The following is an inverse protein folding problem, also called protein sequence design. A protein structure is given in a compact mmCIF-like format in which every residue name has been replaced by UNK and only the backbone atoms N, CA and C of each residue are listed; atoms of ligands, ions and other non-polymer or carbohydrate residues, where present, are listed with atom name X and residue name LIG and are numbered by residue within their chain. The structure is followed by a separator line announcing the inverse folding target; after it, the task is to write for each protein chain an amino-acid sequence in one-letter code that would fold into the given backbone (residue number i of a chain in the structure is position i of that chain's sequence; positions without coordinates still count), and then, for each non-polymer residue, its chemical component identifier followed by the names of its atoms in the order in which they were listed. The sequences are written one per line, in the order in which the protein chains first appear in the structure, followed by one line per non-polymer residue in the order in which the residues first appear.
data_IF_173170538592
#
_entry.id   IF_173170538592
#
_cell.length_a   1.000
_cell.length_b   1.000
_cell.length_c   1.000
_cell.angle_alpha   90.00
_cell.angle_beta   90.00
_cell.angle_gamma   90.00
#
_symmetry.space_group_name_H-M   'P 1'
#
loop_
_entity.id
_entity.type
_entity.pdbx_description
1 polymer ?
#
# COMPACT_ATOMS: atom_id res chain seq x y z
N UNK A 1 9.70 19.31 -22.83
CA UNK A 1 9.35 19.61 -21.86
C UNK A 1 8.68 18.52 -20.80
N UNK A 2 9.48 17.98 -19.99
CA UNK A 2 9.08 16.61 -19.38
C UNK A 2 8.19 17.19 -18.32
N UNK A 3 6.75 16.63 -18.32
CA UNK A 3 6.15 16.85 -17.46
C UNK A 3 6.53 16.29 -15.79
N UNK A 4 7.01 16.84 -15.03
CA UNK A 4 6.85 16.11 -13.55
C UNK A 4 6.35 15.80 -12.69
N UNK A 5 5.93 14.63 -12.39
CA UNK A 5 4.75 14.09 -11.61
C UNK A 5 4.52 15.30 -10.13
N UNK A 6 3.61 15.69 -9.85
CA UNK A 6 3.55 15.87 -8.08
C UNK A 6 2.38 14.93 -7.52
N UNK A 7 3.01 14.68 -6.73
CA UNK A 7 2.14 14.09 -5.26
C UNK A 7 2.11 14.18 -4.15
N UNK A 8 1.37 13.95 -3.40
CA UNK A 8 1.12 14.67 -1.87
C UNK A 8 1.07 13.48 -1.17
N UNK A 9 1.45 13.43 -0.11
CA UNK A 9 1.11 12.98 1.46
C UNK A 9 1.15 13.26 2.22
N UNK A 10 -0.70 13.45 2.79
CA UNK A 10 -0.58 14.00 4.02
C UNK A 10 -0.57 13.06 5.37
N UNK A 11 -0.47 13.44 6.57
CA UNK A 11 0.00 12.87 8.16
C UNK A 11 -1.10 13.51 9.27
N UNK A 12 -1.77 12.96 10.00
CA UNK A 12 -2.43 13.29 10.95
C UNK A 12 -2.29 12.60 12.49
N UNK A 13 -1.82 13.78 13.28
CA UNK A 13 -1.55 13.50 14.66
C UNK A 13 -2.57 12.97 15.11
N UNK A 14 -2.69 12.31 16.65
CA UNK A 14 -3.74 12.19 17.66
C UNK A 14 -3.98 13.86 18.06
N UNK A 15 -2.81 14.67 17.83
CA UNK A 15 -2.68 16.34 18.83
C UNK A 15 -3.61 16.94 17.58
N UNK A 16 -4.17 16.79 16.85
CA UNK A 16 -4.65 17.45 15.30
C UNK A 16 -3.24 18.13 14.78
N UNK A 17 -2.49 17.98 14.54
CA UNK A 17 -1.42 17.97 13.64
C UNK A 17 -1.35 17.82 12.07
N UNK A 18 -1.42 18.43 11.23
CA UNK A 18 -1.04 17.99 10.00
C UNK A 18 0.12 18.36 9.26
N UNK A 19 0.19 17.31 9.07
CA UNK A 19 1.97 17.35 8.10
C UNK A 19 1.62 17.28 6.71
N UNK A 20 2.17 17.86 5.88
CA UNK A 20 1.74 17.72 4.15
C UNK A 20 3.15 17.55 3.68
N UNK A 21 3.53 16.78 2.97
CA UNK A 21 4.83 16.71 2.06
C UNK A 21 4.32 16.34 0.92
N UNK A 22 4.90 17.11 -0.20
CA UNK A 22 4.94 17.30 -1.29
C UNK A 22 5.98 16.13 -1.81
N UNK A 23 5.77 15.60 -3.09
CA UNK A 23 6.77 14.96 -3.93
C UNK A 23 6.81 15.39 -5.33
N UNK A 24 7.97 14.67 -6.06
CA UNK A 24 8.47 15.51 -7.29
C UNK A 24 9.17 14.12 -7.79
N UNK A 25 8.45 13.43 -9.13
CA UNK A 25 9.21 12.38 -9.87
C UNK A 25 9.67 11.42 -8.83
N UNK A 26 8.89 11.21 -7.66
CA UNK A 26 8.76 10.14 -6.75
C UNK A 26 10.10 9.36 -5.69
N UNK A 27 11.48 10.63 -6.24
CA UNK A 27 12.53 10.61 -5.41
C UNK A 27 12.69 12.10 -4.43
N UNK A 28 12.10 12.68 -4.32
CA UNK A 28 12.77 14.49 -4.58
C UNK A 28 11.02 14.66 -3.32
N UNK A 29 11.41 15.28 -2.30
CA UNK A 29 10.72 15.51 -1.19
C UNK A 29 10.69 17.18 -1.08
N UNK A 30 9.60 17.66 -1.57
CA UNK A 30 9.05 18.88 -1.40
C UNK A 30 8.85 19.52 0.03
N UNK A 31 9.48 20.39 0.56
CA UNK A 31 9.28 20.38 1.97
C UNK A 31 8.32 20.60 2.83
N UNK A 32 8.09 19.41 3.36
CA UNK A 32 7.15 19.17 4.96
C UNK A 32 6.76 20.68 5.53
N UNK A 33 5.50 20.95 5.39
CA UNK A 33 4.88 21.60 6.83
C UNK A 33 3.63 21.05 7.35
N UNK A 34 3.68 22.03 8.16
CA UNK A 34 2.85 21.58 9.56
C UNK A 34 1.76 22.88 9.41
N UNK A 35 0.64 22.35 10.02
CA UNK A 35 -0.85 23.11 10.29
C UNK A 35 -1.27 21.74 11.51
N UNK A 36 -2.61 22.94 11.59
CA UNK A 36 -3.42 21.83 12.57
C UNK A 36 -4.66 21.63 11.99
N UNK A 37 -5.26 20.76 12.13
CA UNK A 37 -6.80 20.57 11.36
C UNK A 37 -7.70 21.45 12.09
N UNK A 38 -7.54 22.34 12.81
CA UNK A 38 -8.57 23.23 13.31
C UNK A 38 -7.86 24.58 12.37
N UNK A 39 -6.43 24.96 11.81
CA UNK A 39 -6.42 25.86 10.73
C UNK A 39 -6.51 25.49 9.48
N UNK A 40 -7.80 25.57 9.20
CA UNK A 40 -8.40 25.50 7.51
C UNK A 40 -7.36 26.63 6.67
N UNK A 41 -7.10 27.65 7.05
CA UNK A 41 -6.38 28.59 6.32
C UNK A 41 -4.95 28.42 5.93
N UNK A 42 -4.46 28.27 6.98
CA UNK A 42 -3.05 27.24 6.78
C UNK A 42 -2.78 26.30 6.10
N UNK A 43 -3.77 25.66 6.41
CA UNK A 43 -3.71 24.31 5.94
C UNK A 43 -3.75 24.20 3.96
N UNK A 44 -5.16 25.27 3.76
CA UNK A 44 -4.97 25.21 2.50
C UNK A 44 -3.93 26.07 1.56
N UNK A 45 -3.54 27.30 2.54
CA UNK A 45 -2.28 28.42 2.06
C UNK A 45 -1.42 27.19 1.65
N UNK A 46 -1.01 26.22 2.30
CA UNK A 46 0.42 25.43 2.21
C UNK A 46 0.04 24.06 1.25
N UNK A 47 -1.48 24.31 0.93
CA UNK A 47 -1.91 23.03 -0.31
C UNK A 47 -1.49 24.14 -1.37
N UNK A 48 -1.92 25.00 -1.79
CA UNK A 48 -1.73 26.19 -2.40
C UNK A 48 -0.23 26.26 -3.10
N UNK A 49 0.36 26.34 -2.40
CA UNK A 49 1.71 27.10 -2.52
C UNK A 49 2.44 25.65 -2.88
N UNK A 50 1.89 24.11 -2.76
CA UNK A 50 2.72 23.43 -3.24
C UNK A 50 2.76 23.28 -4.89
N UNK A 51 1.06 23.33 -4.65
CA UNK A 51 0.36 22.80 -6.31
C UNK A 51 0.83 24.28 -6.82
N UNK A 52 0.94 25.08 -6.88
CA UNK A 52 1.60 26.10 -7.51
C UNK A 52 3.04 26.22 -8.11
N UNK A 53 3.38 24.84 -6.88
CA UNK A 53 5.38 24.63 -7.82
C UNK A 53 6.11 25.43 -6.81
N UNK A 54 5.48 26.43 -6.10
CA UNK A 54 5.93 27.40 -5.41
C UNK A 54 6.85 26.69 -3.77
N UNK A 55 6.72 25.51 -4.17
CA UNK A 55 7.76 24.74 -3.28
C UNK A 55 9.47 24.96 -2.90
N UNK A 56 9.81 25.20 -1.70
CA UNK A 56 11.49 26.07 -1.77
C UNK A 56 12.00 24.15 -1.82
N UNK A 57 12.91 23.42 -2.41
CA UNK A 57 13.35 22.07 -2.82
C UNK A 57 14.08 21.73 -1.60
N UNK A 58 13.73 21.29 -0.34
CA UNK A 58 14.35 21.06 0.82
C UNK A 58 15.29 19.74 0.52
N UNK A 59 16.41 19.57 1.16
CA UNK A 59 17.38 18.40 0.99
C UNK A 59 16.60 16.89 1.55
N UNK A 60 17.22 15.97 0.76
CA UNK A 60 16.35 14.33 1.44
C UNK A 60 16.25 14.15 2.72
N UNK A 61 17.09 14.84 3.63
CA UNK A 61 17.05 14.67 5.36
C UNK A 61 16.11 15.36 5.94
N UNK A 62 14.50 15.03 5.92
CA UNK A 62 13.61 15.86 7.45
C UNK A 62 14.06 14.55 8.31
N UNK A 63 14.90 14.70 9.36
CA UNK A 63 14.79 13.98 10.79
C UNK A 63 13.86 13.19 10.76
N UNK A 64 12.85 14.37 10.86
CA UNK A 64 11.63 13.79 11.74
C UNK A 64 10.19 12.79 10.46
N UNK A 65 10.88 13.11 9.28
CA UNK A 65 9.85 12.39 8.54
C UNK A 65 9.73 10.78 8.96
N UNK A 66 10.38 10.17 9.21
CA UNK A 66 10.39 8.90 9.50
C UNK A 66 9.74 8.23 10.61
N UNK A 67 9.69 9.20 11.55
CA UNK A 67 8.74 9.12 12.91
C UNK A 67 7.28 9.79 12.24
N UNK A 68 6.97 10.33 11.78
CA UNK A 68 6.03 10.84 11.55
C UNK A 68 5.35 10.12 10.50
N UNK A 69 5.98 9.31 9.64
CA UNK A 69 5.63 7.65 8.63
C UNK A 69 5.16 6.70 9.78
N UNK A 70 5.98 6.81 10.26
CA UNK A 70 5.69 5.78 11.62
C UNK A 70 4.48 5.58 12.49
N UNK A 71 4.48 6.70 13.06
CA UNK A 71 3.42 7.07 14.02
C UNK A 71 2.06 7.81 13.54
N UNK A 72 1.91 8.74 12.59
CA UNK A 72 0.87 9.20 12.07
C UNK A 72 -0.03 8.46 11.09
N UNK A 73 -0.96 8.83 11.07
CA UNK A 73 -2.12 8.80 10.33
C UNK A 73 -1.69 9.13 8.63
N UNK A 74 -1.40 7.98 7.78
CA UNK A 74 -1.30 8.76 6.43
C UNK A 74 -3.11 8.71 5.86
N UNK A 75 -3.20 9.31 5.17
CA UNK A 75 -4.37 9.83 4.28
C UNK A 75 -3.69 9.34 2.85
N UNK A 76 -4.79 8.03 2.46
CA UNK A 76 -4.71 8.31 0.78
C UNK A 76 -5.24 8.72 0.07
N UNK A 77 -4.07 9.71 -0.38
CA UNK A 77 -4.75 10.66 -1.51
C UNK A 77 -4.45 9.78 -3.03
N UNK A 78 -5.62 9.94 -4.26
CA UNK A 78 -5.84 9.78 -5.20
C UNK A 78 -6.06 10.78 -5.85
N UNK A 79 -5.48 11.12 -7.74
CA UNK A 79 -5.44 12.27 -8.03
C UNK A 79 -6.12 11.97 -9.45
N UNK A 80 -7.22 12.50 -10.31
CA UNK A 80 -7.76 12.40 -11.36
C UNK A 80 -8.24 13.54 -12.36
N UNK A 81 -7.79 13.68 -13.40
CA UNK A 81 -8.33 14.51 -14.46
C UNK A 81 -10.13 14.48 -15.22
N UNK A 82 -10.63 15.70 -15.10
CA UNK A 82 -12.00 15.55 -15.37
C UNK A 82 -11.95 16.94 -16.01
N UNK A 83 -12.43 16.45 -17.37
CA UNK A 83 -12.72 18.36 -18.21
C UNK A 83 -10.97 18.67 -17.96
N UNK A 84 -10.38 18.69 -17.79
CA UNK A 84 -9.23 19.64 -17.89
C UNK A 84 -9.06 20.05 -16.48
N UNK A 85 -9.77 19.99 -15.26
CA UNK A 85 -9.72 20.10 -13.82
C UNK A 85 -9.36 18.67 -13.31
N UNK A 86 -8.48 19.15 -12.38
CA UNK A 86 -7.81 18.28 -11.45
C UNK A 86 -8.18 18.27 -10.09
N UNK A 87 -9.03 17.10 -9.98
CA UNK A 87 -9.56 16.49 -8.68
C UNK A 87 -9.19 15.63 -7.73
N UNK A 88 -9.32 15.86 -6.70
CA UNK A 88 -8.88 14.97 -5.56
C UNK A 88 -9.64 13.91 -4.61
N UNK A 89 -9.08 12.62 -4.60
CA UNK A 89 -9.99 11.47 -3.90
C UNK A 89 -9.00 11.37 -2.61
N UNK A 90 -9.87 11.26 -1.45
CA UNK A 90 -9.19 10.62 -0.70
C UNK A 90 -10.03 9.47 -0.24
N UNK A 91 -9.22 8.29 -0.07
CA UNK A 91 -9.81 6.87 0.08
C UNK A 91 -10.70 7.04 1.46
N UNK A 92 -10.27 7.75 2.27
CA UNK A 92 -11.05 7.62 3.70
C UNK A 92 -12.86 8.54 3.48
N UNK A 93 -12.84 9.00 2.45
CA UNK A 93 -14.07 9.83 2.41
C UNK A 93 -14.51 8.67 1.00
N UNK A 94 -16.37 8.72 1.65
CA UNK A 94 -17.24 8.28 0.37
C UNK A 94 -17.84 8.73 -0.11
N UNK A 95 -17.81 10.73 -0.31
CA UNK A 95 -18.37 11.39 -0.66
C UNK A 95 -17.46 11.80 -2.39
N UNK A 96 -17.01 11.46 -2.91
CA UNK A 96 -16.42 11.16 -4.16
C UNK A 96 -15.02 12.21 -4.06
N UNK A 97 -14.77 12.88 -5.60
CA UNK A 97 -14.16 13.45 -5.72
C UNK A 97 -13.97 15.32 -5.42
N UNK A 98 -13.25 16.12 -5.00
CA UNK A 98 -13.40 17.63 -4.60
C UNK A 98 -12.35 18.49 -5.25
N UNK A 99 -12.42 19.82 -5.24
CA UNK A 99 -11.43 20.15 -5.35
C UNK A 99 -10.45 20.64 -4.66
N UNK A 100 -9.57 21.69 -5.06
CA UNK A 100 -8.55 21.68 -4.19
C UNK A 100 -8.47 22.67 -3.10
N UNK A 101 -9.50 23.34 -3.76
CA UNK A 101 -10.13 24.68 -2.48
C UNK A 101 -11.01 24.13 -1.11
N UNK A 102 -11.35 22.95 -0.74
CA UNK A 102 -12.19 22.18 -0.09
C UNK A 102 -11.56 21.53 0.66
N UNK A 103 -9.89 21.65 0.22
CA UNK A 103 -9.14 20.10 0.51
C UNK A 103 -8.96 20.26 2.36
N UNK A 104 -8.48 21.47 2.91
CA UNK A 104 -8.26 22.11 4.34
C UNK A 104 -10.12 21.20 4.76
N UNK A 105 -11.23 21.40 4.36
CA UNK A 105 -12.31 21.12 5.12
C UNK A 105 -12.58 19.73 4.80
N UNK A 106 -12.03 18.85 4.18
CA UNK A 106 -11.88 17.19 3.50
C UNK A 106 -11.10 16.69 5.24
N UNK A 107 -9.75 17.55 5.13
CA UNK A 107 -9.10 16.75 6.13
C UNK A 107 -9.51 16.81 7.49
N UNK A 108 -10.20 18.22 7.78
CA UNK A 108 -11.01 18.39 9.35
C UNK A 108 -12.26 17.19 9.35
N UNK A 109 -12.83 17.24 8.24
CA UNK A 109 -14.10 16.25 8.12
C UNK A 109 -13.86 14.65 8.46
N UNK A 110 -12.65 14.43 7.79
CA UNK A 110 -11.92 12.73 7.98
C UNK A 110 -11.19 12.78 9.03
N UNK A 111 -10.58 13.69 9.40
CA UNK A 111 -10.01 13.46 10.92
C UNK A 111 -10.93 13.37 12.10
N UNK A 112 -12.41 14.02 11.89
CA UNK A 112 -13.84 14.16 12.97
C UNK A 112 -13.86 12.69 12.78
N UNK A 113 -14.32 12.29 11.79
CA UNK A 113 -14.69 10.92 11.59
C UNK A 113 -13.96 9.49 12.26
N UNK A 114 -12.93 9.60 11.49
CA UNK A 114 -12.09 8.41 12.15
C UNK A 114 -11.92 8.57 13.24
N UNK A 115 -11.53 9.99 14.01
CA UNK A 115 -11.31 10.06 15.39
C UNK A 115 -12.73 9.05 16.12
N UNK A 116 -13.92 9.58 15.18
CA UNK A 116 -15.10 9.39 16.40
C UNK A 116 -15.57 7.60 16.01
N UNK A 117 -14.77 7.18 14.94
CA UNK A 117 -14.93 5.47 15.01
C UNK A 117 -13.98 4.38 15.33
N UNK A 118 -12.73 5.39 16.11
CA UNK A 118 -11.68 5.14 16.90
C UNK A 118 -12.45 4.88 18.16
N UNK A 119 -13.25 5.85 18.62
CA UNK A 119 -13.84 5.96 20.35
C UNK A 119 -14.68 4.81 19.67
N UNK A 120 -15.74 4.94 18.98
CA UNK A 120 -16.50 3.63 18.97
C UNK A 120 -16.05 2.22 19.00
N UNK A 121 -15.44 2.35 18.11
CA UNK A 121 -14.33 0.93 18.21
C UNK A 121 -14.00 0.46 19.49
N UNK A 122 -13.55 1.27 20.79
CA UNK A 122 -12.68 1.27 21.80
C UNK A 122 -13.42 1.09 22.55
N UNK A 123 -14.93 1.46 22.85
CA UNK A 123 -16.18 1.78 23.29
C UNK A 123 -16.25 0.10 24.45
N UNK A 124 -16.31 0.25 25.51
CA UNK A 124 -16.61 -0.86 26.98
C UNK A 124 -15.55 -1.93 26.53
N UNK A 125 -13.80 -1.22 26.41
CA UNK A 125 -12.77 -1.70 26.94
C UNK A 125 -12.01 -2.98 26.00
N UNK A 126 -13.36 -3.55 25.44
CA UNK A 126 -13.43 -4.71 24.70
C UNK A 126 -12.45 -5.28 23.88
N UNK A 127 -12.16 -4.19 23.26
CA UNK A 127 -11.09 -4.46 22.16
C UNK A 127 -9.51 -4.50 22.29
N UNK A 128 -9.08 -3.52 23.42
CA UNK A 128 -7.78 -3.99 23.98
C UNK A 128 -7.38 -5.06 24.43
N UNK A 129 -7.95 -6.07 25.02
CA UNK A 129 -7.57 -7.49 25.09
C UNK A 129 -7.28 -7.93 23.47
N UNK A 130 -8.33 -7.85 22.48
CA UNK A 130 -7.81 -8.37 20.96
C UNK A 130 -6.51 -7.63 20.47
N UNK A 131 -6.41 -6.33 20.85
CA UNK A 131 -5.13 -5.90 20.29
C UNK A 131 -3.78 -6.14 21.00
N UNK A 132 -3.93 -6.63 22.97
CA UNK A 132 -3.26 -7.40 23.11
C UNK A 132 -2.91 -9.12 22.45
N UNK A 133 -4.07 -9.86 22.34
CA UNK A 133 -4.03 -11.01 21.65
C UNK A 133 -2.93 -11.11 20.38
N UNK A 134 -3.05 -9.93 19.20
CA UNK A 134 -2.65 -9.77 18.45
C UNK A 134 -0.93 -9.45 18.32
N UNK A 135 -0.84 -8.85 19.50
CA UNK A 135 0.62 -8.45 19.48
C UNK A 135 1.42 -9.62 19.99
N UNK A 136 0.78 -10.26 21.16
CA UNK A 136 1.60 -11.37 21.47
C UNK A 136 1.44 -12.39 20.16
N UNK A 137 0.87 -12.92 20.02
CA UNK A 137 0.30 -13.66 18.53
C UNK A 137 2.03 -13.08 17.42
N UNK A 138 2.02 -11.70 17.01
CA UNK A 138 2.90 -11.28 16.12
C UNK A 138 4.49 -11.33 16.62
N UNK A 139 4.71 -11.33 17.81
CA UNK A 139 5.70 -11.65 18.82
C UNK A 139 6.36 -12.99 18.81
N UNK A 140 5.43 -13.96 19.01
CA UNK A 140 5.79 -15.38 19.00
C UNK A 140 6.12 -15.74 17.60
N UNK A 141 5.78 -15.35 16.60
CA UNK A 141 5.86 -15.52 15.39
C UNK A 141 7.11 -15.30 14.87
N UNK A 142 7.07 -13.80 14.85
CA UNK A 142 8.46 -13.00 14.77
C UNK A 142 9.69 -13.68 15.05
N UNK A 143 9.52 -14.79 16.54
CA UNK A 143 10.49 -14.87 17.30
C UNK A 143 11.03 -16.15 16.53
N UNK A 144 10.52 -16.91 15.95
CA UNK A 144 10.58 -17.74 15.06
C UNK A 144 10.30 -19.46 16.38
N UNK A 145 9.10 -18.98 17.46
CA UNK A 145 8.27 -20.11 18.15
C UNK A 145 7.79 -21.08 17.56
N UNK A 146 7.28 -20.89 16.19
CA UNK A 146 6.05 -20.76 15.65
C UNK A 146 6.72 -21.86 14.19
N UNK A 147 5.77 -23.11 14.10
CA UNK A 147 6.02 -23.51 12.36
C UNK A 147 5.45 -22.33 11.24
N UNK A 148 6.32 -22.19 10.56
CA UNK A 148 6.03 -21.01 9.79
C UNK A 148 5.21 -20.93 8.56
N UNK A 149 5.20 -22.09 8.37
CA UNK A 149 4.36 -22.45 6.93
C UNK A 149 3.21 -22.62 7.00
N UNK A 150 2.24 -23.49 8.12
CA UNK A 150 0.87 -23.41 8.44
C UNK A 150 0.13 -21.47 8.70
N UNK A 151 0.88 -20.41 8.95
CA UNK A 151 -0.04 -19.54 9.37
C UNK A 151 0.40 -18.39 8.94
N UNK A 152 0.71 -18.28 7.65
CA UNK A 152 0.91 -17.31 6.20
C UNK A 152 -0.16 -16.77 6.39
N UNK A 153 -1.50 -17.36 5.82
CA UNK A 153 -2.87 -17.32 5.47
C UNK A 153 -3.23 -16.05 6.96
N UNK A 154 -3.19 -16.63 8.22
CA UNK A 154 -3.25 -16.27 9.76
C UNK A 154 -2.46 -14.91 9.47
N UNK A 155 -1.43 -14.91 8.98
CA UNK A 155 -0.54 -13.67 9.26
C UNK A 155 -1.02 -12.49 8.07
N UNK A 156 -1.26 -12.85 6.73
CA UNK A 156 -2.17 -12.20 5.78
C UNK A 156 -3.79 -11.20 6.29
N UNK A 157 -4.04 -12.21 7.28
CA UNK A 157 -5.65 -11.88 7.88
C UNK A 157 -5.39 -10.79 8.77
N UNK A 158 -4.46 -10.71 9.75
CA UNK A 158 -3.92 -9.85 10.49
C UNK A 158 -3.20 -8.74 10.25
N UNK A 159 -2.80 -8.78 9.40
CA UNK A 159 -1.72 -7.44 8.36
C UNK A 159 -2.56 -6.93 7.87
N UNK A 160 -3.97 -7.55 7.15
CA UNK A 160 -5.02 -6.83 6.56
C UNK A 160 -5.75 -5.96 8.02
N UNK A 161 -5.98 -6.27 8.58
CA UNK A 161 -6.95 -6.19 10.05
C UNK A 161 -6.29 -4.58 10.37
N UNK A 162 -4.85 -4.68 10.86
CA UNK A 162 -4.20 -3.55 11.39
C UNK A 162 -4.08 -2.72 10.72
N UNK A 163 -3.69 -2.58 9.43
CA UNK A 163 -3.84 -1.85 8.55
C UNK A 163 -5.18 -1.17 7.93
N UNK A 164 -6.43 -1.90 8.36
CA UNK A 164 -7.55 -1.42 7.65
C UNK A 164 -8.04 -0.59 9.36
N UNK A 165 -7.27 -0.81 10.30
CA UNK A 165 -7.36 0.15 11.89
C UNK A 165 -6.52 0.86 12.26
N UNK A 166 -5.41 1.52 11.20
CA UNK A 166 -4.52 2.42 10.93
C UNK A 166 -5.40 3.62 11.78
N UNK A 167 -6.44 4.38 11.31
CA UNK A 167 -6.71 5.29 12.44
C UNK A 167 -6.65 5.23 13.79
N UNK A 168 -6.51 4.08 14.55
CA UNK A 168 -5.96 3.75 16.01
C UNK A 168 -4.93 4.91 16.30
N UNK A 169 -4.18 5.27 15.11
CA UNK A 169 -2.96 6.01 15.91
C UNK A 169 -3.91 7.44 15.91
N UNK A 170 -4.76 7.69 15.54
CA UNK A 170 -5.54 9.22 16.03
C UNK A 170 -6.25 9.21 17.74
N UNK A 171 -5.94 7.86 18.18
CA UNK A 171 -6.58 8.10 19.64
C UNK A 171 -6.06 8.72 20.52
N UNK A 172 -6.88 9.06 21.58
CA UNK A 172 -6.63 9.78 22.14
C UNK A 172 -5.77 8.61 23.24
N UNK A 173 -6.20 7.97 23.30
CA UNK A 173 -5.81 6.74 24.74
C UNK A 173 -4.38 6.49 24.41
N UNK A 174 -3.10 7.17 24.88
CA UNK A 174 -2.09 6.55 24.77
C UNK A 174 -1.39 5.25 24.65
N UNK A 175 -2.55 4.27 25.94
CA UNK A 175 -2.07 3.17 25.92
C UNK A 175 -2.47 2.27 24.52
N UNK A 176 -3.46 2.44 23.89
CA UNK A 176 -4.02 1.88 22.82
C UNK A 176 -3.23 2.53 21.44
N UNK A 177 -3.06 3.66 21.29
CA UNK A 177 -1.76 4.40 20.45
C UNK A 177 -0.51 3.38 20.50
N UNK A 178 0.23 3.61 21.52
CA UNK A 178 1.00 2.54 21.86
C UNK A 178 1.36 0.94 21.59
N UNK A 179 0.08 0.99 22.06
CA UNK A 179 0.20 -0.96 21.46
C UNK A 179 -0.22 -1.03 20.14
N UNK A 180 -0.62 -0.42 19.53
CA UNK A 180 -1.34 -0.29 18.20
C UNK A 180 0.43 0.09 17.23
N UNK A 181 0.79 0.94 17.83
CA UNK A 181 2.25 1.31 16.94
C UNK A 181 2.81 0.08 17.32
N UNK A 182 3.36 -0.81 18.27
CA UNK A 182 3.75 -1.72 18.86
C UNK A 182 3.65 -2.87 17.83
N UNK A 183 1.99 -2.97 17.29
CA UNK A 183 1.85 -3.95 16.60
C UNK A 183 2.38 -3.83 15.48
N UNK A 184 1.93 -2.07 14.47
CA UNK A 184 2.03 -2.25 13.23
C UNK A 184 3.82 -2.19 12.85
N UNK A 185 4.72 -1.76 14.26
CA UNK A 185 5.96 -2.42 13.63
C UNK A 185 6.43 -3.74 13.37
N UNK A 186 5.92 -4.52 14.22
CA UNK A 186 5.72 -5.91 14.19
C UNK A 186 5.27 -6.23 12.80
N UNK A 187 4.54 -5.96 12.73
CA UNK A 187 4.11 -5.82 11.31
C UNK A 187 4.86 -5.40 9.94
N UNK A 188 5.52 -4.29 10.58
CA UNK A 188 6.88 -3.82 9.18
C UNK A 188 7.98 -4.58 8.88
N UNK A 189 8.52 -5.01 10.48
CA UNK A 189 9.43 -5.71 10.02
C UNK A 189 9.65 -6.89 9.89
N UNK A 190 8.52 -7.82 9.87
CA UNK A 190 7.65 -8.90 9.07
C UNK A 190 7.79 -8.94 7.46
N UNK A 191 6.97 -8.09 7.38
CA UNK A 191 6.77 -7.85 5.97
C UNK A 191 8.17 -7.66 5.04
N UNK A 192 9.29 -7.06 5.59
CA UNK A 192 10.62 -6.50 5.58
C UNK A 192 11.76 -7.61 5.40
N UNK A 193 11.13 -8.43 6.52
CA UNK A 193 11.84 -9.83 6.29
C UNK A 193 11.45 -10.39 5.37
N UNK A 194 10.34 -10.76 5.05
CA UNK A 194 9.34 -11.97 3.94
C UNK A 194 10.07 -10.96 2.72
N UNK A 195 9.93 -10.20 2.51
CA UNK A 195 10.54 -9.32 1.50
C UNK A 195 11.97 -9.55 0.85
N UNK A 196 13.02 -9.41 1.79
CA UNK A 196 14.29 -9.93 1.92
C UNK A 196 14.21 -11.50 1.44
N UNK A 197 14.01 -12.00 2.46
CA UNK A 197 13.65 -13.99 2.30
C UNK A 197 13.18 -14.12 0.60
N UNK A 198 12.62 -13.50 0.15
CA UNK A 198 11.52 -13.79 -0.99
C UNK A 198 12.69 -12.93 -2.42
N UNK A 199 13.47 -11.87 -1.92
CA UNK A 199 14.83 -11.30 -2.75
C UNK A 199 15.80 -12.26 -2.77
N UNK A 200 16.35 -13.62 -2.16
CA UNK A 200 17.37 -13.97 -1.89
C UNK A 200 16.71 -15.40 -2.41
N UNK A 201 15.97 -15.62 -2.30
CA UNK A 201 15.06 -16.64 -3.13
C UNK A 201 14.94 -16.21 -4.85
N UNK A 202 14.75 -15.05 -5.19
CA UNK A 202 15.02 -14.97 -6.52
C UNK A 202 16.27 -14.76 -6.95
N UNK A 203 17.41 -14.19 -6.47
CA UNK A 203 18.58 -14.12 -6.43
C UNK A 203 19.01 -15.70 -6.88
N UNK A 204 18.88 -16.63 -5.95
CA UNK A 204 19.18 -18.10 -5.67
C UNK A 204 19.18 -18.75 -7.08
N UNK A 205 17.56 -18.52 -7.47
CA UNK A 205 16.96 -19.15 -8.60
C UNK A 205 17.39 -18.14 -10.43
N UNK A 206 17.85 -17.22 -9.90
CA UNK A 206 18.50 -16.37 -11.26
C UNK A 206 19.79 -16.47 -11.45
N UNK A 207 20.62 -17.41 -9.98
CA UNK A 207 21.99 -16.85 -10.07
C UNK A 207 23.27 -17.42 -11.27
N UNK A 208 22.39 -18.84 -11.72
CA UNK A 208 22.86 -19.27 -13.47
C UNK A 208 22.83 -18.78 -14.58
N UNK A 209 21.82 -17.22 -14.70
CA UNK A 209 21.11 -17.05 -15.92
C UNK A 209 19.97 -18.13 -17.03
N UNK A 210 19.67 -19.28 -16.17
CA UNK A 210 19.22 -20.01 -17.20
C UNK A 210 17.91 -20.02 -16.89
N UNK A 211 17.43 -19.43 -16.27
CA UNK A 211 15.83 -19.81 -15.71
C UNK A 211 15.27 -18.43 -16.77
N UNK A 212 15.95 -17.18 -17.06
CA UNK A 212 15.51 -16.01 -17.96
C UNK A 212 14.99 -16.57 -19.20
N UNK A 213 15.47 -17.88 -19.72
CA UNK A 213 15.30 -18.58 -21.00
C UNK A 213 13.49 -19.64 -20.54
N UNK A 214 13.54 -19.76 -19.62
CA UNK A 214 12.77 -20.54 -19.23
C UNK A 214 11.18 -19.64 -18.99
N UNK A 215 11.39 -18.43 -18.10
CA UNK A 215 10.45 -17.30 -18.27
C UNK A 215 9.88 -17.26 -19.73
N UNK A 216 10.96 -17.00 -20.53
CA UNK A 216 10.56 -16.52 -22.12
C UNK A 216 9.56 -17.46 -22.40
N UNK A 217 10.22 -19.09 -22.47
CA UNK A 217 9.32 -20.21 -22.83
C UNK A 217 7.64 -20.19 -22.04
N UNK A 218 7.68 -19.54 -21.02
CA UNK A 218 6.34 -19.85 -20.18
C UNK A 218 5.67 -18.50 -20.93
N UNK A 219 6.13 -17.48 -20.97
CA UNK A 219 4.91 -16.54 -21.80
C UNK A 219 5.24 -16.97 -23.35
N UNK A 220 5.80 -17.53 -24.24
CA UNK A 220 5.29 -17.99 -25.31
C UNK A 220 4.59 -18.76 -25.41
N UNK A 221 4.19 -19.84 -24.27
CA UNK A 221 3.14 -20.64 -24.13
C UNK A 221 1.70 -20.22 -23.89
N UNK A 222 1.94 -19.15 -22.88
CA UNK A 222 0.48 -18.64 -22.73
C UNK A 222 0.22 -17.51 -23.51
N UNK A 223 0.69 -16.40 -24.73
CA UNK A 223 0.73 -15.88 -25.52
C UNK A 223 0.28 -16.58 -26.99
N UNK A 224 0.28 -17.84 -26.75
CA UNK A 224 -0.27 -18.38 -28.21
C UNK A 224 -1.49 -18.40 -28.58
N UNK A 225 -2.20 -17.54 -27.65
CA UNK A 225 -3.98 -18.29 -27.82
C UNK A 225 -4.46 -17.03 -27.69
N UNK A 226 -5.40 -17.38 -28.95
CA UNK A 226 -6.52 -15.84 -29.36
C UNK A 226 -7.62 -16.36 -28.13
N UNK A 227 -7.70 -15.04 -27.32
CA UNK A 227 -8.29 -14.28 -26.22
C UNK A 227 -10.19 -14.83 -26.46
N UNK A 228 -10.45 -14.74 -27.48
CA UNK A 228 -11.91 -14.59 -27.99
C UNK A 228 -12.30 -16.08 -29.02
N UNK A 229 -11.79 -17.14 -29.21
CA UNK A 229 -11.79 -18.65 -29.44
C UNK A 229 -12.93 -18.99 -28.83
N UNK A 230 -14.08 -19.70 -29.32
CA UNK A 230 -14.77 -21.14 -28.00
C UNK A 230 -13.94 -21.98 -27.42
N UNK A 231 -12.41 -21.79 -27.45
CA UNK A 231 -11.65 -23.07 -27.43
C UNK A 231 -10.68 -22.41 -25.72
N UNK A 232 -11.35 -21.30 -25.25
CA UNK A 232 -10.84 -20.60 -23.90
C UNK A 232 -10.72 -21.38 -23.27
N UNK A 233 -11.62 -22.40 -22.75
CA UNK A 233 -11.65 -22.97 -21.79
C UNK A 233 -11.24 -24.20 -21.30
N UNK A 234 -10.84 -24.77 -22.73
CA UNK A 234 -10.02 -26.09 -22.90
C UNK A 234 -8.77 -25.76 -22.94
N UNK A 235 -8.24 -24.39 -23.21
CA UNK A 235 -7.04 -23.96 -23.14
C UNK A 235 -6.62 -23.30 -21.58
N UNK A 236 -7.33 -22.39 -21.23
CA UNK A 236 -7.25 -22.68 -19.51
C UNK A 236 -6.84 -24.16 -18.71
N UNK A 237 -7.55 -25.07 -18.80
CA UNK A 237 -7.28 -26.58 -18.08
C UNK A 237 -5.98 -26.94 -18.65
N UNK A 238 -5.68 -27.23 -19.79
CA UNK A 238 -4.34 -27.30 -20.25
C UNK A 238 -3.25 -26.43 -19.88
N UNK A 239 -3.12 -25.09 -19.27
CA UNK A 239 -2.64 -24.37 -19.03
C UNK A 239 -2.80 -23.88 -17.55
N UNK A 240 -3.44 -24.50 -16.93
CA UNK A 240 -3.46 -24.66 -15.19
C UNK A 240 -2.17 -24.91 -14.73
N UNK A 241 -1.51 -25.85 -15.04
CA UNK A 241 -0.23 -26.23 -14.17
C UNK A 241 0.66 -25.52 -14.73
N UNK A 242 0.97 -24.52 -15.46
CA UNK A 242 1.82 -23.59 -15.92
C UNK A 242 1.41 -22.36 -14.95
N UNK A 243 0.32 -22.04 -15.22
CA UNK A 243 0.02 -20.79 -14.01
C UNK A 243 0.24 -21.37 -13.03
N UNK A 244 -0.23 -22.30 -12.17
CA UNK A 244 0.29 -22.74 -10.65
C UNK A 244 1.89 -22.70 -10.52
N UNK A 245 2.66 -22.88 -11.48
CA UNK A 245 4.33 -22.48 -11.43
C UNK A 245 4.49 -21.33 -11.09
N UNK A 246 3.82 -20.38 -12.12
CA UNK A 246 4.08 -19.10 -12.14
C UNK A 246 3.62 -18.66 -10.44
N UNK A 247 2.34 -18.63 -10.40
CA UNK A 247 1.54 -18.45 -8.96
C UNK A 247 2.71 -19.06 -8.04
N UNK A 248 3.33 -20.24 -7.90
CA UNK A 248 4.30 -20.24 -6.92
C UNK A 248 5.56 -19.77 -7.02
N UNK A 249 5.60 -18.90 -8.11
CA UNK A 249 6.89 -18.14 -8.11
C UNK A 249 7.03 -16.71 -8.21
N UNK A 250 5.95 -16.25 -7.23
CA UNK A 250 5.63 -15.29 -6.39
C UNK A 250 6.66 -13.63 -6.53
N UNK A 251 7.83 -14.86 -5.74
CA UNK A 251 9.14 -14.12 -5.33
C UNK A 251 9.64 -13.47 -6.40
N UNK A 252 9.32 -13.89 -7.73
CA UNK A 252 9.89 -13.15 -8.16
C UNK A 252 9.39 -11.55 -9.16
N UNK A 253 8.23 -11.40 -8.47
CA UNK A 253 7.86 -10.06 -8.29
C UNK A 253 9.09 -8.98 -7.20
N UNK A 254 9.61 -9.49 -6.91
CA UNK A 254 10.50 -8.69 -5.72
C UNK A 254 12.15 -8.65 -6.65
N UNK A 255 11.83 -9.49 -7.70
CA UNK A 255 13.10 -9.41 -8.41
C UNK A 255 13.87 -7.66 -8.55
N UNK A 256 15.70 -8.18 -8.22
CA UNK A 256 16.44 -6.47 -8.72
C UNK A 256 16.70 -6.20 -9.66
N UNK A 257 16.50 -7.56 -10.98
CA UNK A 257 16.38 -7.49 -12.33
C UNK A 257 15.03 -6.95 -12.97
N UNK A 258 15.40 -6.08 -13.73
CA UNK A 258 14.17 -5.24 -14.33
C UNK A 258 13.51 -6.52 -15.47
N UNK A 259 14.29 -6.69 -15.84
CA UNK A 259 14.07 -7.46 -17.06
C UNK A 259 13.33 -9.14 -16.78
N UNK A 260 13.92 -9.75 -15.31
CA UNK A 260 13.02 -10.94 -15.45
C UNK A 260 11.59 -10.56 -14.46
N UNK A 261 11.74 -9.11 -13.62
CA UNK A 261 10.49 -8.47 -13.10
C UNK A 261 9.78 -8.09 -14.18
N UNK A 262 9.49 -7.94 -15.09
CA UNK A 262 8.45 -6.78 -16.04
C UNK A 262 8.33 -8.03 -16.98
N UNK A 263 8.99 -9.34 -16.74
CA UNK A 263 8.78 -10.48 -17.60
C UNK A 263 7.70 -11.33 -16.95
N UNK A 264 7.76 -11.49 -15.94
CA UNK A 264 7.10 -11.76 -14.74
C UNK A 264 5.71 -11.46 -14.48
N UNK A 265 6.14 -10.15 -14.29
CA UNK A 265 4.81 -9.06 -14.27
C UNK A 265 3.58 -9.70 -15.77
N UNK A 266 4.49 -9.66 -16.91
CA UNK A 266 3.61 -10.13 -18.10
C UNK A 266 2.68 -11.64 -17.83
N UNK A 267 3.63 -12.22 -17.09
CA UNK A 267 3.10 -13.47 -17.50
C UNK A 267 1.98 -13.89 -15.85
N UNK A 268 2.04 -12.98 -14.56
CA UNK A 268 1.12 -13.14 -13.76
C UNK A 268 -0.14 -12.63 -14.53
N UNK A 269 -0.24 -11.84 -14.96
CA UNK A 269 -0.72 -10.41 -15.94
C UNK A 269 -1.73 -11.53 -16.93
N UNK A 270 -0.67 -12.41 -17.62
CA UNK A 270 -1.88 -13.63 -19.04
C UNK A 270 -2.46 -14.21 -18.19
N UNK A 271 -1.56 -14.67 -17.23
CA UNK A 271 -2.45 -16.11 -16.24
C UNK A 271 -3.62 -15.52 -15.59
N UNK A 272 -3.82 -14.64 -15.37
CA UNK A 272 -4.93 -13.91 -14.63
C UNK A 272 -6.10 -13.43 -15.56
N UNK A 273 -5.79 -13.16 -16.97
CA UNK A 273 -6.66 -12.73 -17.76
C UNK A 273 -7.28 -14.08 -18.65
N UNK A 274 -6.42 -15.32 -19.02
CA UNK A 274 -6.81 -16.60 -18.96
C UNK A 274 -8.03 -17.02 -17.80
N UNK A 275 -8.05 -16.79 -16.64
CA UNK A 275 -8.55 -17.28 -15.56
C UNK A 275 -9.95 -16.28 -15.61
N UNK A 276 -9.71 -14.82 -16.12
CA UNK A 276 -10.94 -13.94 -16.23
C UNK A 276 -11.91 -14.42 -17.08
N UNK A 277 -10.83 -14.61 -18.83
CA UNK A 277 -11.90 -15.36 -19.51
C UNK A 277 -12.67 -16.49 -19.57
N UNK A 278 -11.98 -17.68 -19.08
CA UNK A 278 -12.43 -18.49 -18.53
C UNK A 278 -14.03 -18.57 -17.63
N UNK A 279 -13.69 -17.49 -16.81
CA UNK A 279 -15.00 -17.53 -15.53
C UNK A 279 -15.82 -16.25 -16.36
N UNK A 280 -15.34 -15.92 -17.60
CA UNK A 280 -16.51 -14.78 -17.95
C UNK A 280 -17.58 -15.56 -19.11
N UNK A 281 -16.71 -16.79 -19.79
CA UNK A 281 -17.13 -17.79 -20.75
C UNK A 281 -18.70 -18.60 -19.94
N UNK A 282 -18.35 -18.63 -18.63
CA UNK A 282 -19.79 -19.06 -17.83
C UNK A 282 -20.94 -18.74 -17.99
N UNK A 283 -21.09 -17.11 -18.51
CA UNK A 283 -22.11 -16.49 -18.11
C UNK A 283 -22.91 -17.25 -19.54
#
# INVERSE_FOLDING_TARGET
MTEHEFSYEIYLSCTQDVCIVGRMDNDFICAPSFSTVSDLKRTQGVIEKIANGASTLVSPVFSEYDEIKRNWYKLNLSQTRQNGTLLYHLSENAGGCFDRSLFADQIKEIFETLSKTGMARLAGNTYLPVLRYYHEFLKKYTIGESQAVDNCHQLKAIISIIESESYLKLSSDSVIRNLYQSIAKCVSDEIERTVEDELQTAKARLADGTYLPVLRSYHALLSKYDRYSQQAVEYYYQMKPLIGIIESESYLYSSSDSVVNDLYKSLARSASELYSAHMGTRG
#
